data_IF_144829649363
#
_entry.id   IF_144829649363
#
_cell.length_a   1.000
_cell.length_b   1.000
_cell.length_c   1.000
_cell.angle_alpha   90.00
_cell.angle_beta   90.00
_cell.angle_gamma   90.00
#
_symmetry.space_group_name_H-M   'P 1'
#
loop_
_entity.id
_entity.type
_entity.pdbx_description
1 polymer ?
#
# COMPACT_ATOMS: atom_id res chain seq x y z
N UNK A 1 63.03 -27.23 -64.10
CA UNK A 1 63.23 -26.02 -63.30
C UNK A 1 61.52 -25.04 -62.94
N UNK A 2 61.45 -25.64 -61.88
CA UNK A 2 59.60 -25.14 -62.26
C UNK A 2 59.33 -24.34 -60.66
N UNK A 3 59.22 -23.16 -60.75
CA UNK A 3 59.00 -22.28 -59.25
C UNK A 3 57.69 -22.06 -59.34
N UNK A 4 57.07 -22.59 -58.61
CA UNK A 4 55.67 -22.80 -58.19
C UNK A 4 55.46 -21.05 -57.08
N UNK A 5 54.45 -20.34 -57.86
CA UNK A 5 53.75 -19.14 -56.70
C UNK A 5 53.29 -19.59 -55.87
N UNK A 6 53.28 -19.49 -54.85
CA UNK A 6 52.67 -19.88 -53.62
C UNK A 6 51.28 -18.19 -53.31
N UNK A 7 50.35 -18.79 -53.66
CA UNK A 7 49.26 -17.35 -53.71
C UNK A 7 48.51 -17.61 -52.49
N UNK A 8 48.55 -16.94 -51.50
CA UNK A 8 48.34 -16.49 -50.07
C UNK A 8 46.81 -16.00 -50.27
N UNK A 9 45.64 -16.35 -49.86
CA UNK A 9 44.20 -15.76 -49.60
C UNK A 9 44.08 -15.69 -48.24
N UNK A 10 44.43 -14.35 -48.29
CA UNK A 10 43.67 -13.45 -46.58
C UNK A 10 42.52 -13.58 -46.63
N UNK A 11 41.67 -14.71 -45.85
CA UNK A 11 40.45 -13.95 -46.25
C UNK A 11 40.01 -13.22 -44.36
N UNK A 12 39.32 -11.62 -44.76
CA UNK A 12 39.17 -10.99 -44.07
C UNK A 12 37.63 -11.66 -42.91
N UNK A 13 37.61 -11.93 -42.10
CA UNK A 13 36.70 -11.90 -41.06
C UNK A 13 35.65 -11.23 -40.19
N UNK A 14 35.00 -10.62 -41.37
CA UNK A 14 34.33 -9.26 -40.53
C UNK A 14 33.20 -9.84 -39.44
N UNK A 15 33.91 -9.97 -38.05
CA UNK A 15 33.37 -10.00 -36.66
C UNK A 15 32.16 -9.06 -36.61
N UNK A 16 30.54 -9.83 -37.08
CA UNK A 16 29.74 -8.96 -37.01
C UNK A 16 29.08 -9.31 -34.92
N UNK A 17 29.74 -8.28 -34.32
CA UNK A 17 29.75 -8.50 -32.65
C UNK A 17 27.69 -7.84 -32.54
N UNK A 18 27.03 -8.78 -32.55
CA UNK A 18 25.83 -8.48 -32.37
C UNK A 18 25.84 -8.46 -30.74
N UNK A 19 25.53 -6.71 -30.27
CA UNK A 19 25.27 -6.55 -28.78
C UNK A 19 23.56 -7.12 -28.69
N UNK A 20 23.87 -7.93 -28.05
CA UNK A 20 22.40 -8.59 -27.11
C UNK A 20 22.16 -6.90 -25.81
N UNK A 21 21.48 -6.64 -26.67
CA UNK A 21 20.69 -5.35 -25.21
C UNK A 21 19.71 -6.18 -24.16
N UNK A 22 20.45 -6.72 -23.39
CA UNK A 22 19.51 -6.97 -22.16
C UNK A 22 18.53 -5.64 -21.68
N UNK A 23 17.56 -5.82 -22.38
CA UNK A 23 15.90 -5.51 -22.21
C UNK A 23 15.54 -5.73 -20.87
N UNK A 24 15.67 -5.43 -19.85
CA UNK A 24 14.88 -5.45 -18.38
C UNK A 24 13.52 -5.00 -18.82
N UNK A 25 12.85 -6.40 -19.17
CA UNK A 25 11.47 -6.18 -19.02
C UNK A 25 11.02 -5.98 -17.57
N UNK A 26 10.86 -4.81 -17.19
CA UNK A 26 10.08 -4.53 -16.08
C UNK A 26 8.56 -5.20 -16.29
N UNK A 27 8.47 -5.86 -15.97
CA UNK A 27 7.13 -6.38 -15.89
C UNK A 27 6.31 -5.13 -14.86
N UNK A 28 6.10 -4.81 -15.16
CA UNK A 28 5.42 -3.68 -14.44
C UNK A 28 3.91 -4.35 -13.90
N UNK A 29 4.01 -4.76 -12.75
CA UNK A 29 2.94 -5.84 -12.17
C UNK A 29 2.00 -5.15 -11.79
N UNK A 30 0.78 -5.84 -12.04
CA UNK A 30 -0.59 -5.10 -12.18
C UNK A 30 -0.80 -4.56 -10.84
N UNK A 31 -0.92 -3.16 -10.72
CA UNK A 31 -1.41 -2.08 -9.89
C UNK A 31 -2.59 -2.10 -9.61
N UNK A 32 -2.54 -2.74 -7.68
CA UNK A 32 -3.77 -2.30 -6.96
C UNK A 32 -4.44 -1.18 -6.86
N UNK A 33 -5.35 -0.27 -6.79
CA UNK A 33 -5.96 0.96 -6.79
C UNK A 33 -7.01 0.83 -6.16
N UNK A 34 -7.24 1.92 -5.19
CA UNK A 34 -8.56 1.66 -4.11
C UNK A 34 -8.85 3.75 -4.05
N UNK A 35 -10.02 3.93 -4.52
CA UNK A 35 -10.25 5.28 -4.06
C UNK A 35 -11.29 5.20 -3.15
N UNK A 36 -11.06 6.19 -2.04
CA UNK A 36 -11.88 6.39 -1.11
C UNK A 36 -12.61 7.54 -0.89
N UNK A 37 -13.79 7.47 -1.15
CA UNK A 37 -14.80 9.05 -0.96
C UNK A 37 -15.48 8.81 0.36
N UNK A 38 -14.82 9.77 0.52
CA UNK A 38 -15.14 10.65 2.55
C UNK A 38 -15.78 11.49 2.47
N UNK A 39 -16.37 12.19 3.52
CA UNK A 39 -17.25 13.34 3.98
C UNK A 39 -16.11 14.76 3.91
N UNK A 40 -15.02 14.62 3.37
CA UNK A 40 -13.92 15.41 3.38
C UNK A 40 -13.17 15.66 2.16
N UNK A 41 -13.56 14.70 1.16
CA UNK A 41 -12.97 14.33 -0.12
C UNK A 41 -12.47 13.11 -0.40
N UNK A 42 -11.50 13.14 -1.55
CA UNK A 42 -11.58 11.56 -2.02
C UNK A 42 -9.81 11.48 -1.82
N UNK A 43 -9.64 10.54 -1.69
CA UNK A 43 -8.13 9.52 -1.50
C UNK A 43 -8.06 8.58 -2.46
N UNK A 44 -6.65 8.59 -2.75
CA UNK A 44 -6.29 7.20 -3.87
C UNK A 44 -5.38 6.53 -3.10
N UNK A 45 -5.68 5.29 -2.57
CA UNK A 45 -4.50 4.50 -2.77
C UNK A 45 -3.91 3.72 -3.64
N UNK A 46 -2.48 3.10 -3.96
CA UNK A 46 -1.73 1.91 -4.35
C UNK A 46 -1.47 1.23 -3.47
N UNK A 47 -1.97 0.18 -3.76
CA UNK A 47 -1.96 -1.29 -2.46
C UNK A 47 -0.13 -1.89 -3.14
N UNK A 48 0.13 -2.57 -1.87
CA UNK A 48 1.54 -3.49 -2.60
C UNK A 48 1.36 -4.88 -2.55
N UNK A 49 0.53 -6.06 -3.58
CA UNK A 49 0.38 -7.06 -3.61
C UNK A 49 1.46 -7.99 -3.47
N UNK A 50 2.54 -7.64 -3.61
CA UNK A 50 3.54 -8.31 -4.11
C UNK A 50 4.38 -8.35 -2.52
N UNK A 51 4.24 -7.32 -1.74
CA UNK A 51 4.98 -7.27 -0.02
C UNK A 51 4.11 -7.89 0.59
N UNK A 52 2.36 -7.50 0.54
CA UNK A 52 1.37 -7.95 1.75
C UNK A 52 0.33 -8.61 0.75
N UNK A 53 0.61 -9.95 -0.02
CA UNK A 53 -0.28 -10.48 -0.68
C UNK A 53 -2.01 -10.92 -0.14
N UNK A 54 -1.61 -11.00 1.27
CA UNK A 54 -3.06 -11.72 2.00
C UNK A 54 -3.66 -10.67 2.23
N UNK A 55 -3.24 -9.58 3.37
CA UNK A 55 -3.41 -8.74 3.86
C UNK A 55 -4.15 -7.08 2.21
N UNK A 56 -3.52 -7.19 1.38
CA UNK A 56 -4.22 -6.54 0.05
C UNK A 56 -5.48 -7.24 -0.61
N UNK A 57 -5.40 -9.40 -0.34
CA UNK A 57 -6.64 -9.69 -1.15
C UNK A 57 -7.87 -9.47 -0.15
N UNK A 58 -7.27 -9.39 1.04
CA UNK A 58 -8.11 -8.95 2.20
C UNK A 58 -9.16 -7.75 2.02
N UNK A 59 -8.27 -6.54 2.02
CA UNK A 59 -8.58 -5.44 1.90
C UNK A 59 -9.38 -5.20 0.61
N UNK A 60 -9.56 -5.55 -0.50
CA UNK A 60 -9.79 -5.47 -1.63
C UNK A 60 -10.99 -6.70 -1.46
N UNK A 61 -11.37 -7.64 -1.35
CA UNK A 61 -12.57 -8.35 -1.00
C UNK A 61 -13.39 -7.74 0.03
N UNK A 62 -12.93 -7.19 1.05
CA UNK A 62 -13.85 -6.22 1.71
C UNK A 62 -14.62 -4.79 1.24
N UNK A 63 -13.75 -4.64 0.42
CA UNK A 63 -14.12 -3.53 -0.17
C UNK A 63 -14.91 -3.38 -1.40
N UNK A 64 -14.57 -4.62 -1.92
CA UNK A 64 -15.42 -5.42 -3.17
C UNK A 64 -17.11 -5.65 -3.06
N UNK A 65 -16.97 -6.24 -1.59
CA UNK A 65 -18.20 -6.71 -0.59
C UNK A 65 -18.71 -4.84 -0.60
N UNK A 66 -18.06 -4.00 -0.28
CA UNK A 66 -18.98 -2.68 -0.17
C UNK A 66 -18.95 -2.36 1.44
N UNK A 67 -18.32 -3.77 2.63
CA UNK A 67 -17.80 -3.53 3.44
C UNK A 67 -17.24 -2.34 4.12
N UNK A 68 -16.56 -1.28 3.78
CA UNK A 68 -16.10 -0.05 4.39
C UNK A 68 -17.20 1.09 4.02
N UNK A 69 -18.03 1.06 3.07
CA UNK A 69 -19.30 1.74 3.01
C UNK A 69 -19.89 2.40 4.26
N UNK A 70 -20.00 3.54 5.00
CA UNK A 70 -20.48 3.85 5.93
C UNK A 70 -19.46 4.07 7.26
N UNK A 71 -18.64 3.02 6.69
CA UNK A 71 -17.30 3.05 8.32
C UNK A 71 -16.97 4.38 8.42
N UNK A 72 -16.27 4.56 9.52
CA UNK A 72 -15.62 6.00 9.71
C UNK A 72 -14.45 5.81 10.07
N UNK A 73 -13.78 6.58 9.77
CA UNK A 73 -12.57 7.24 10.91
C UNK A 73 -12.28 7.37 12.43
N UNK A 74 -12.33 6.74 13.39
CA UNK A 74 -12.53 6.29 14.58
C UNK A 74 -11.47 7.36 15.47
N UNK A 75 -10.57 6.96 15.11
CA UNK A 75 -9.56 7.41 15.54
C UNK A 75 -8.61 8.32 14.94
N UNK A 76 -8.31 9.73 15.28
CA UNK A 76 -7.33 10.88 15.27
C UNK A 76 -5.97 10.78 15.96
N UNK A 77 -4.44 10.30 15.82
CA UNK A 77 -3.57 10.96 16.21
C UNK A 77 -2.87 11.63 15.40
N UNK A 78 -3.02 13.16 16.30
CA UNK A 78 -2.49 14.27 15.85
C UNK A 78 -1.10 14.14 15.35
N UNK A 79 -0.17 14.47 13.93
CA UNK A 79 0.73 14.12 13.48
C UNK A 79 1.66 12.92 13.74
N UNK A 80 0.38 11.83 13.91
CA UNK A 80 1.13 10.52 13.68
C UNK A 80 -0.01 9.83 12.97
N UNK A 81 -1.76 9.55 13.16
CA UNK A 81 -2.49 8.71 12.15
C UNK A 81 -3.59 9.38 11.88
N UNK A 82 -4.24 8.96 10.87
CA UNK A 82 -6.07 8.81 10.42
C UNK A 82 -6.01 7.23 10.84
N UNK A 83 -7.33 6.59 11.37
CA UNK A 83 -7.61 5.07 11.79
C UNK A 83 -8.73 5.38 11.56
N UNK A 84 -9.28 3.88 10.84
CA UNK A 84 -10.67 3.49 9.98
C UNK A 84 -10.49 1.88 10.21
N UNK A 85 -11.82 1.72 9.62
CA UNK A 85 -11.89 0.13 9.03
C UNK A 85 -12.67 -0.56 10.30
N UNK A 86 -12.98 -0.01 11.17
CA UNK A 86 -14.15 -0.74 12.14
C UNK A 86 -15.00 -0.97 11.90
N UNK A 87 -15.91 -1.26 11.87
CA UNK A 87 -17.51 -1.38 11.93
C UNK A 87 -18.37 -0.72 13.01
N UNK A 88 -17.77 -1.12 13.84
CA UNK A 88 -18.65 -0.56 14.91
C UNK A 88 -18.24 0.64 15.22
N UNK A 89 -17.19 1.34 14.93
CA UNK A 89 -16.65 2.56 15.17
C UNK A 89 -15.95 2.94 16.64
N UNK A 90 -15.80 2.03 17.47
CA UNK A 90 -14.95 1.42 18.78
C UNK A 90 -13.67 1.29 18.91
N UNK A 91 -12.91 0.67 17.50
CA UNK A 91 -11.09 0.24 17.63
C UNK A 91 -11.55 -0.95 18.01
N UNK A 92 -12.15 -1.33 18.00
CA UNK A 92 -12.67 -2.80 18.68
C UNK A 92 -13.15 -3.77 18.01
N UNK A 93 -13.62 -3.61 16.95
CA UNK A 93 -14.24 -4.15 16.32
C UNK A 93 -13.39 -4.70 14.53
N UNK A 94 -14.43 -5.14 13.69
CA UNK A 94 -13.61 -5.54 12.06
C UNK A 94 -13.26 -6.97 12.07
N UNK A 95 -13.11 -7.43 10.72
CA UNK A 95 -13.73 -8.35 10.11
C UNK A 95 -12.55 -8.65 9.41
N UNK A 96 -12.47 -9.87 8.77
CA UNK A 96 -11.55 -10.63 7.93
C UNK A 96 -12.39 -11.06 6.74
N UNK A 97 -12.06 -11.52 5.65
CA UNK A 97 -12.83 -12.27 4.28
C UNK A 97 -12.18 -13.56 5.19
N UNK A 98 -11.31 -13.99 5.44
CA UNK A 98 -11.16 -15.06 6.25
C UNK A 98 -11.95 -15.51 7.48
N UNK A 99 -13.11 -15.18 7.71
CA UNK A 99 -13.75 -15.26 8.95
C UNK A 99 -12.78 -15.55 10.55
N UNK A 100 -11.48 -15.21 10.80
CA UNK A 100 -10.97 -14.84 11.43
C UNK A 100 -9.75 -13.95 11.29
N UNK A 101 -9.06 -13.25 12.55
CA UNK A 101 -7.73 -12.71 12.26
C UNK A 101 -6.60 -13.55 11.90
N UNK A 102 -6.12 -12.88 10.94
CA UNK A 102 -4.61 -13.41 10.14
C UNK A 102 -3.21 -12.77 10.59
N UNK A 103 -2.12 -13.47 10.06
CA UNK A 103 -0.60 -12.98 10.45
C UNK A 103 -0.49 -11.95 9.51
N UNK A 104 0.39 -11.17 10.37
CA UNK A 104 1.25 -10.19 9.45
C UNK A 104 2.11 -10.62 8.77
N UNK A 105 2.42 -9.47 7.69
CA UNK A 105 3.07 -9.80 6.77
C UNK A 105 4.17 -8.64 6.31
N UNK A 106 5.28 -9.02 6.96
CA UNK A 106 6.20 -8.52 7.80
C UNK A 106 7.69 -8.95 7.30
N UNK A 107 7.65 -9.07 5.96
CA UNK A 107 9.10 -9.42 4.97
C UNK A 107 10.13 -8.25 5.14
N UNK A 108 11.28 -9.20 5.79
CA UNK A 108 12.20 -7.41 5.79
C UNK A 108 13.12 -7.37 4.33
N UNK A 109 12.68 -8.37 3.16
CA UNK A 109 13.17 -7.95 2.03
C UNK A 109 12.62 -7.12 1.28
N UNK A 110 11.11 -7.13 1.82
CA UNK A 110 10.02 -6.50 0.80
C UNK A 110 10.51 -4.61 0.62
N UNK A 111 10.27 -3.96 -0.41
CA UNK A 111 10.31 -2.25 -0.59
C UNK A 111 9.74 -2.13 0.57
N UNK A 112 8.29 -2.19 0.72
CA UNK A 112 7.60 -1.23 1.81
C UNK A 112 8.08 -1.40 2.89
N UNK A 113 8.76 -2.83 3.23
CA UNK A 113 9.18 -3.14 5.11
C UNK A 113 10.49 -2.35 5.18
N UNK A 114 11.38 -2.20 4.13
CA UNK A 114 12.54 -0.98 4.24
C UNK A 114 12.17 0.17 4.56
N UNK A 115 11.41 0.46 3.66
CA UNK A 115 10.65 2.13 3.31
C UNK A 115 10.43 2.46 5.00
N UNK A 116 9.47 1.58 5.71
CA UNK A 116 8.62 1.42 7.04
C UNK A 116 7.67 3.05 7.02
N UNK A 117 7.74 3.56 8.28
CA UNK A 117 6.48 4.14 7.86
C UNK A 117 6.61 5.43 7.69
N UNK A 118 6.34 5.97 6.68
CA UNK A 118 6.26 7.61 6.39
C UNK A 118 4.86 8.27 5.94
N UNK A 119 4.73 9.42 5.69
CA UNK A 119 3.67 9.72 5.18
C UNK A 119 3.24 9.40 4.30
N UNK A 120 1.92 9.24 5.00
CA UNK A 120 0.96 8.61 3.15
C UNK A 120 1.06 6.84 3.29
N UNK A 121 1.71 6.09 4.08
CA UNK A 121 2.05 4.62 4.39
C UNK A 121 0.72 4.37 4.94
N UNK A 122 -0.06 2.81 4.39
CA UNK A 122 -0.75 2.95 5.07
C UNK A 122 -0.74 1.46 5.16
N UNK A 123 -1.11 1.23 6.27
CA UNK A 123 -1.08 0.21 7.06
C UNK A 123 -1.72 -0.75 7.81
N UNK A 124 -1.79 -1.73 8.67
CA UNK A 124 -2.94 -2.51 9.08
C UNK A 124 -2.56 -2.36 10.57
N UNK A 125 -3.85 -1.72 11.08
CA UNK A 125 -3.81 -1.80 12.86
C UNK A 125 -4.38 -3.13 13.67
N UNK A 126 -3.26 -3.94 14.61
CA UNK A 126 -3.42 -4.95 15.17
C UNK A 126 -3.27 -4.77 16.72
N UNK A 127 -3.93 -5.97 17.37
CA UNK A 127 -3.65 -6.10 18.96
C UNK A 127 -2.58 -7.13 19.26
N UNK A 128 -1.66 -6.85 18.32
CA UNK A 128 -0.68 -7.64 18.63
C UNK A 128 -0.11 -8.24 17.59
N UNK A 129 0.65 -9.56 17.94
CA UNK A 129 1.18 -10.34 16.19
C UNK A 129 0.07 -10.90 15.83
N UNK A 130 -0.38 -10.84 14.58
CA UNK A 130 -0.98 -11.83 13.49
C UNK A 130 -2.62 -11.67 14.07
N UNK A 131 -2.80 -10.78 14.59
CA UNK A 131 -4.38 -10.22 14.70
C UNK A 131 -4.97 -9.03 14.11
N UNK A 132 -4.77 -8.94 12.61
CA UNK A 132 -4.78 -8.43 11.63
C UNK A 132 -6.75 -8.52 11.31
N UNK A 133 -7.34 -7.18 11.03
CA UNK A 133 -9.04 -7.87 10.20
C UNK A 133 -9.03 -6.82 9.74
N UNK A 134 -9.83 -5.96 9.86
CA UNK A 134 -10.18 -4.52 8.47
C UNK A 134 -9.39 -3.37 8.70
N UNK A 135 -9.38 -3.18 10.22
CA UNK A 135 -8.61 -2.01 10.80
C UNK A 135 -7.59 -1.28 10.24
N UNK A 136 -7.44 -0.47 9.95
CA UNK A 136 -6.07 0.21 9.18
C UNK A 136 -5.81 1.29 9.44
N UNK A 137 -4.61 1.99 9.00
CA UNK A 137 -4.08 3.24 9.52
C UNK A 137 -3.51 4.37 8.01
N UNK A 138 -3.56 5.48 8.55
CA UNK A 138 -2.56 6.25 7.23
C UNK A 138 -1.88 6.98 7.64
N UNK A 139 -0.42 7.15 7.93
CA UNK A 139 1.12 8.04 8.60
C UNK A 139 0.42 9.16 7.85
N UNK A 140 0.37 10.22 8.76
CA UNK A 140 0.09 11.50 8.96
C UNK A 140 1.81 12.46 8.79
N UNK A 141 2.76 11.62 9.11
CA UNK A 141 3.98 12.22 9.55
C UNK A 141 5.07 10.76 9.08
N UNK A 142 6.62 11.21 8.95
CA UNK A 142 7.26 9.89 8.83
C UNK A 142 7.67 9.78 10.54
N UNK A 143 7.45 8.42 10.50
CA UNK A 143 7.36 8.17 12.30
C UNK A 143 8.43 6.79 12.47
N UNK A 144 9.61 6.70 12.79
CA UNK A 144 10.76 5.67 13.33
C UNK A 144 10.26 5.12 14.44
N UNK A 145 9.35 3.93 14.11
CA UNK A 145 8.56 2.90 15.03
C UNK A 145 8.86 1.59 14.67
N UNK A 146 8.86 0.57 15.52
CA UNK A 146 8.81 -0.93 15.39
C UNK A 146 7.91 -1.83 14.55
N UNK A 147 8.37 -1.85 13.77
CA UNK A 147 8.02 -3.02 12.28
C UNK A 147 6.84 -3.80 12.28
N UNK A 148 6.10 -3.80 13.56
CA UNK A 148 5.00 -4.60 14.05
C UNK A 148 3.51 -4.27 13.42
N UNK A 149 3.52 -3.96 12.15
CA UNK A 149 2.32 -3.20 11.58
C UNK A 149 2.49 -3.52 10.07
N UNK A 150 1.31 -4.72 9.49
CA UNK A 150 1.68 -4.77 7.96
C UNK A 150 1.66 -3.43 6.99
N UNK A 151 2.64 -3.44 6.19
CA UNK A 151 2.53 -2.04 5.51
C UNK A 151 2.01 -2.93 4.16
N UNK A 152 0.98 -2.30 3.24
CA UNK A 152 0.18 -2.34 2.28
C UNK A 152 -0.15 -2.13 1.06
N UNK A 153 0.63 -0.56 1.07
CA UNK A 153 0.15 0.48 0.41
C UNK A 153 0.52 1.71 0.80
N UNK A 154 0.14 3.26 -0.10
CA UNK A 154 0.44 4.10 0.07
C UNK A 154 -0.82 4.86 -0.60
N UNK A 155 -1.16 6.31 -0.27
CA UNK A 155 -1.63 7.53 -0.88
C UNK A 155 -0.71 8.12 -1.77
N UNK A 156 -1.57 7.97 -3.16
CA UNK A 156 -1.32 8.63 -4.27
C UNK A 156 -1.75 9.85 -4.69
N UNK A 157 -3.03 10.10 -4.27
CA UNK A 157 -3.57 11.73 -4.09
C UNK A 157 -4.38 11.62 -2.97
N UNK A 158 -5.00 13.13 -2.51
CA UNK A 158 -5.74 13.39 -1.43
C UNK A 158 -4.76 13.18 -0.22
N UNK A 159 -3.82 13.34 0.06
CA UNK A 159 -2.69 13.69 1.19
C UNK A 159 -3.33 14.94 1.95
N UNK A 160 -3.89 16.13 1.37
CA UNK A 160 -4.60 17.21 1.53
C UNK A 160 -5.84 17.17 2.18
N UNK A 161 -6.65 16.03 1.51
CA UNK A 161 -7.67 15.05 2.38
C UNK A 161 -7.66 14.49 3.67
N UNK A 162 -6.40 13.45 3.86
CA UNK A 162 -5.83 13.35 5.09
C UNK A 162 -5.87 14.19 5.66
N UNK A 163 -5.08 14.71 5.65
CA UNK A 163 -4.62 16.28 6.71
C UNK A 163 -5.84 17.11 7.14
N UNK A 164 -6.73 17.38 6.23
CA UNK A 164 -8.32 17.95 6.98
C UNK A 164 -8.93 17.44 7.36
N UNK A 165 -9.24 15.99 7.44
CA UNK A 165 -9.35 14.57 8.78
C UNK A 165 -8.54 14.87 9.77
N UNK A 166 -7.24 14.84 9.59
CA UNK A 166 -6.21 15.09 10.83
C UNK A 166 -6.60 16.23 11.96
N UNK A 167 -6.84 17.34 10.84
CA UNK A 167 -7.19 18.30 11.39
C UNK A 167 -8.39 18.84 12.15
N UNK A 168 -9.49 18.06 12.09
CA UNK A 168 -10.87 18.39 12.92
C UNK A 168 -10.94 18.45 14.74
N UNK A 169 -11.80 18.83 15.13
CA UNK A 169 -11.76 18.80 16.80
C UNK A 169 -12.02 17.29 16.95
N UNK A 170 -11.25 16.82 18.10
CA UNK A 170 -11.66 15.26 18.44
C UNK A 170 -11.78 15.71 19.83
N UNK A 171 -12.14 14.28 20.51
CA UNK A 171 -13.14 14.32 21.82
C UNK A 171 -11.80 13.29 22.58
N UNK A 172 -11.04 13.89 22.88
CA UNK A 172 -9.74 13.69 23.79
C UNK A 172 -10.01 11.97 24.41
N UNK A 173 -9.07 10.95 23.74
CA UNK A 173 -8.86 9.84 24.68
C UNK A 173 -8.32 8.99 25.36
N UNK A 174 -6.93 9.23 24.75
CA UNK A 174 -5.56 9.38 25.11
C UNK A 174 -4.27 10.21 25.22
N UNK A 175 -4.73 11.13 25.77
CA UNK A 175 -4.45 12.64 25.88
C UNK A 175 -4.94 13.53 24.86
N UNK A 176 -4.04 14.61 25.20
CA UNK A 176 -5.09 15.84 24.35
C UNK A 176 -5.24 15.78 22.74
N UNK A 177 -3.91 15.02 22.34
CA UNK A 177 -3.49 15.07 20.35
C UNK A 177 -4.27 13.35 20.15
N UNK A 178 -4.85 12.98 20.83
CA UNK A 178 -5.32 11.54 19.94
C UNK A 178 -6.72 10.95 20.92
N UNK A 179 -7.63 10.40 19.89
CA UNK A 179 -9.05 10.54 20.29
C UNK A 179 -10.36 10.24 19.01
N UNK A 180 -11.08 10.31 18.85
CA UNK A 180 -12.48 10.41 17.89
C UNK A 180 -12.51 11.73 17.48
N UNK A 181 -12.79 11.96 16.35
CA UNK A 181 -13.85 12.68 15.38
C UNK A 181 -14.92 13.25 16.32
N UNK A 182 -14.84 14.98 16.87
CA UNK A 182 -16.11 14.80 17.51
C UNK A 182 -17.79 14.91 16.54
N UNK A 183 -17.31 14.87 14.87
CA UNK A 183 -18.11 14.73 13.40
C UNK A 183 -17.34 13.56 13.32
N UNK A 184 -18.55 13.01 13.16
CA UNK A 184 -18.26 11.45 12.33
C UNK A 184 -17.43 12.20 10.64
N UNK A 185 -16.23 11.38 10.56
CA UNK A 185 -15.70 11.27 8.90
C UNK A 185 -15.93 9.92 8.32
N UNK A 186 -16.83 9.78 7.51
CA UNK A 186 -17.13 8.77 6.98
C UNK A 186 -16.49 8.28 5.82
N UNK A 187 -16.41 7.15 5.07
CA UNK A 187 -15.94 6.93 4.10
C UNK A 187 -17.12 6.28 3.45
N UNK A 188 -18.01 7.23 2.37
CA UNK A 188 -18.99 6.70 1.70
C UNK A 188 -19.33 5.61 0.87
N UNK A 189 -17.71 5.75 0.26
CA UNK A 189 -17.70 4.95 -0.27
C UNK A 189 -16.44 4.28 -1.20
N UNK A 190 -16.17 2.80 -1.36
CA UNK A 190 -14.77 2.57 -1.41
C UNK A 190 -14.50 1.66 -2.38
N UNK A 191 -13.79 1.98 -3.27
CA UNK A 191 -14.22 0.95 -5.36
C UNK A 191 -12.68 0.63 -5.31
N UNK A 192 -12.55 -0.61 -6.05
CA UNK A 192 -11.28 -1.27 -6.16
C UNK A 192 -11.03 -0.63 -8.04
N UNK A 193 -10.13 0.07 -8.08
CA UNK A 193 -9.42 -0.02 -9.50
C UNK A 193 -8.64 -0.80 -9.65
N UNK A 194 -8.87 -1.69 -10.70
CA UNK A 194 -7.97 -2.87 -11.73
C UNK A 194 -7.82 -2.20 -12.95
N UNK A 195 -6.50 -1.78 -12.95
CA UNK A 195 -5.71 -1.63 -13.58
C UNK A 195 -5.48 -2.14 -14.87
N UNK A 196 -5.91 -2.72 -16.04
CA UNK A 196 -5.38 -4.03 -17.21
C UNK A 196 -4.00 -3.00 -17.39
N UNK A 197 -2.95 -4.06 -16.82
CA UNK A 197 -2.02 -3.78 -17.40
C UNK A 197 -1.96 -4.13 -19.29
N UNK A 198 -1.09 -2.69 -19.53
CA UNK A 198 -0.78 -2.24 -20.99
C UNK A 198 0.00 -3.00 -21.58
#
# INVERSE_FOLDING_TARGET
>A
MYTTKLVVCLTIIVGLSQSIGCQSDTTKGKTVSISIETTKGNIELELFESDAPKTVANFVGLAEQGYFNGIIFHRISKGFVIQGGDSTGTGRGGKSIYGKEFEDELNPVAPSYKEGYKRGTVAMANRGPNTNTSQFFIMLSDVPMPKNYTIFGKVTKGMDVVDSIAAVEIIPQMGDTDGKPKVDIVMKKVTVKKEAGK
#
